data_IF_523172028237
#
_entry.id   IF_523172028237
#
_cell.length_a   1.000
_cell.length_b   1.000
_cell.length_c   1.000
_cell.angle_alpha   90.00
_cell.angle_beta   90.00
_cell.angle_gamma   90.00
#
_symmetry.space_group_name_H-M   'P 1'
#
loop_
_entity.id
_entity.type
_entity.pdbx_description
1 polymer ?
#
# COMPACT_ATOMS: atom_id res chain seq x y z
N UNK A 1 19.60 16.63 5.96
CA UNK A 1 19.31 16.71 4.19
C UNK A 1 17.85 16.81 4.56
N UNK A 2 17.16 17.24 3.34
CA UNK A 2 15.17 17.58 4.12
C UNK A 2 14.57 16.13 3.89
N UNK A 3 15.14 14.99 2.92
CA UNK A 3 14.37 13.75 3.10
C UNK A 3 14.68 13.37 4.99
N UNK A 4 15.96 13.43 5.67
CA UNK A 4 16.05 12.72 7.10
C UNK A 4 15.08 13.65 7.49
N UNK A 5 14.81 14.89 7.84
CA UNK A 5 14.06 15.69 8.22
C UNK A 5 12.29 14.82 8.63
N UNK A 6 11.72 14.60 7.15
CA UNK A 6 10.21 14.56 6.78
C UNK A 6 10.32 13.17 7.31
N UNK A 7 11.59 11.97 7.20
CA UNK A 7 11.35 10.37 7.23
C UNK A 7 11.44 10.74 9.05
N UNK A 8 12.30 10.52 9.23
CA UNK A 8 12.98 10.45 10.78
C UNK A 8 12.76 11.39 12.17
N UNK A 9 12.67 12.91 11.63
CA UNK A 9 12.10 13.74 12.54
C UNK A 9 10.81 14.37 12.85
N UNK A 10 9.79 13.44 11.87
CA UNK A 10 7.99 13.98 12.21
C UNK A 10 7.09 13.31 12.43
N UNK A 11 7.20 13.15 13.71
CA UNK A 11 6.26 11.63 14.49
C UNK A 11 5.23 11.69 13.66
N UNK A 12 4.19 13.46 12.91
CA UNK A 12 3.04 13.37 12.22
C UNK A 12 3.25 11.96 10.70
N UNK A 13 4.51 12.34 10.04
CA UNK A 13 4.51 11.65 8.66
C UNK A 13 4.50 9.92 9.35
N UNK A 14 5.41 9.73 10.44
CA UNK A 14 5.05 8.38 10.77
C UNK A 14 3.41 7.67 11.30
N UNK A 15 2.89 9.00 11.74
CA UNK A 15 1.57 8.22 12.29
C UNK A 15 0.75 8.33 10.72
N UNK A 16 0.66 9.34 9.98
CA UNK A 16 0.31 9.22 8.41
C UNK A 16 0.64 7.82 7.83
N UNK A 17 1.88 7.49 7.78
CA UNK A 17 2.29 5.40 7.26
C UNK A 17 1.65 4.60 7.96
N UNK A 18 1.50 4.70 9.45
CA UNK A 18 0.89 4.02 10.15
C UNK A 18 -0.93 3.62 9.68
N UNK A 19 -1.47 4.73 9.52
CA UNK A 19 -2.78 5.38 8.70
C UNK A 19 -2.92 4.23 7.47
N UNK A 20 -1.96 4.73 6.83
CA UNK A 20 -2.07 3.62 5.20
C UNK A 20 -1.71 2.38 5.38
N UNK A 21 -1.09 1.73 6.20
CA UNK A 21 -1.15 0.13 6.47
C UNK A 21 -2.16 -0.31 6.66
N UNK A 22 -3.17 0.65 7.79
CA UNK A 22 -4.53 0.73 8.45
C UNK A 22 -5.63 0.45 7.07
N UNK A 23 -4.92 1.61 5.88
CA UNK A 23 -6.41 1.74 5.44
C UNK A 23 -6.25 0.91 3.86
N UNK A 24 -5.12 0.08 4.04
CA UNK A 24 -4.78 -0.69 2.75
C UNK A 24 -4.90 -2.38 3.07
N UNK A 25 -4.72 -2.45 4.94
CA UNK A 25 -5.29 -4.01 4.69
C UNK A 25 -6.98 -4.17 5.24
N UNK A 26 -7.89 -2.55 5.29
CA UNK A 26 -9.00 -2.34 5.17
C UNK A 26 -9.48 -2.68 3.44
N UNK A 27 -8.70 -1.77 2.19
CA UNK A 27 -8.81 -2.17 1.15
C UNK A 27 -8.94 -3.36 0.98
N UNK A 28 -7.87 -4.20 1.35
CA UNK A 28 -7.70 -5.93 1.01
C UNK A 28 -9.20 -6.96 1.26
N UNK A 29 -9.74 -6.32 2.89
CA UNK A 29 -10.73 -6.79 3.58
C UNK A 29 -11.67 -6.97 2.75
N UNK A 30 -12.08 -5.53 1.92
CA UNK A 30 -13.18 -4.69 1.38
C UNK A 30 -13.32 -5.61 0.12
N UNK A 31 -12.24 -5.72 -0.59
CA UNK A 31 -11.63 -6.44 -2.25
C UNK A 31 -12.18 -8.01 -1.96
N UNK A 32 -11.57 -8.51 -0.63
CA UNK A 32 -12.11 -10.01 -0.47
C UNK A 32 -13.61 -10.44 -0.05
N UNK A 33 -14.50 -9.08 -0.16
CA UNK A 33 -15.57 -9.55 -0.41
C UNK A 33 -16.31 -9.29 -0.85
N UNK A 34 -15.63 -9.07 -2.42
CA UNK A 34 -16.57 -9.16 -3.91
C UNK A 34 -16.96 -9.95 -4.15
N UNK A 35 -17.99 -10.38 -4.91
CA UNK A 35 -18.57 -11.32 -5.75
C UNK A 35 -17.93 -11.71 -7.11
N UNK A 36 -17.05 -12.72 -6.73
CA UNK A 36 -16.20 -13.36 -7.88
C UNK A 36 -16.70 -14.25 -8.59
N UNK A 37 -17.71 -14.35 -8.23
CA UNK A 37 -18.87 -15.58 -9.60
C UNK A 37 -18.19 -15.33 -11.22
N UNK A 38 -18.52 -13.60 -11.13
CA UNK A 38 -17.64 -13.36 -12.19
C UNK A 38 -16.52 -13.44 -12.83
N UNK A 39 -15.83 -14.23 -13.47
CA UNK A 39 -14.35 -14.71 -13.89
C UNK A 39 -13.43 -13.33 -14.32
N UNK A 40 -13.94 -11.97 -14.48
CA UNK A 40 -13.36 -11.20 -14.99
C UNK A 40 -13.38 -10.46 -13.41
N UNK A 41 -14.16 -10.45 -12.36
CA UNK A 41 -13.96 -9.74 -11.67
C UNK A 41 -13.07 -10.36 -9.93
N UNK A 42 -13.56 -11.66 -10.56
CA UNK A 42 -11.98 -12.85 -9.88
C UNK A 42 -11.35 -12.62 -10.32
N UNK A 43 -10.82 -12.24 -11.37
CA UNK A 43 -9.23 -11.80 -11.82
C UNK A 43 -9.06 -10.52 -11.47
N UNK A 44 -9.75 -9.70 -11.58
CA UNK A 44 -9.14 -8.24 -11.29
C UNK A 44 -9.20 -8.05 -9.80
N UNK A 45 -10.15 -8.75 -9.00
CA UNK A 45 -10.10 -8.88 -7.33
C UNK A 45 -8.92 -9.38 -6.84
N UNK A 46 -8.03 -10.59 -7.13
CA UNK A 46 -6.82 -10.84 -6.98
C UNK A 46 -5.45 -10.19 -7.57
N UNK A 47 -5.91 -9.42 -8.48
CA UNK A 47 -4.76 -8.19 -9.21
C UNK A 47 -4.78 -7.54 -7.89
N UNK A 48 -5.61 -6.86 -7.83
CA UNK A 48 -6.12 -5.88 -7.08
C UNK A 48 -5.41 -6.09 -4.72
N UNK A 49 -5.63 -7.57 -4.61
CA UNK A 49 -4.98 -7.62 -3.80
C UNK A 49 -4.08 -8.27 -3.56
N UNK A 50 -2.93 -8.73 -4.61
CA UNK A 50 -1.66 -8.67 -5.10
C UNK A 50 -0.99 -7.23 -4.71
N UNK A 51 -1.50 -6.41 -5.37
CA UNK A 51 -0.87 -5.04 -5.87
C UNK A 51 -0.93 -4.28 -4.33
N UNK A 52 -1.72 -4.44 -3.64
CA UNK A 52 -1.70 -3.93 -2.15
C UNK A 52 -1.43 -4.73 -1.39
N UNK A 53 -0.76 -6.25 -1.30
CA UNK A 53 0.10 -6.80 -0.69
C UNK A 53 1.58 -6.37 -0.73
N UNK A 54 1.65 -6.41 -1.91
CA UNK A 54 3.44 -5.49 -3.12
C UNK A 54 3.07 -3.98 -2.10
N UNK A 55 2.61 -3.18 -2.21
CA UNK A 55 2.38 -2.14 -1.38
C UNK A 55 2.77 -2.02 0.06
N UNK A 56 1.81 -3.02 0.68
CA UNK A 56 2.50 -3.12 2.26
C UNK A 56 3.18 -3.77 2.54
N UNK A 57 4.18 -4.57 1.82
CA UNK A 57 5.02 -5.12 2.24
C UNK A 57 6.50 -3.78 1.98
N UNK A 58 6.20 -2.89 0.86
CA UNK A 58 6.93 -1.55 0.70
C UNK A 58 7.08 -0.68 2.31
N UNK A 59 5.55 -0.83 2.27
CA UNK A 59 5.53 0.07 3.99
C UNK A 59 5.92 -0.36 4.82
N UNK A 60 5.97 -1.65 5.12
CA UNK A 60 7.00 -2.32 6.38
C UNK A 60 8.09 -1.84 6.22
N UNK A 61 8.77 -1.63 4.93
CA UNK A 61 10.31 -1.59 4.81
C UNK A 61 10.57 0.30 4.87
N UNK A 62 9.71 1.13 4.48
CA UNK A 62 9.45 2.31 5.15
C UNK A 62 9.33 2.45 6.48
N UNK A 63 8.49 1.70 7.08
CA UNK A 63 8.43 1.45 8.36
C UNK A 63 9.71 1.57 9.69
N UNK A 64 10.41 0.16 8.98
CA UNK A 64 11.63 -0.36 9.74
C UNK A 64 12.50 0.42 9.74
N UNK A 65 12.91 1.07 8.24
CA UNK A 65 14.18 2.10 8.28
C UNK A 65 13.43 3.27 9.26
N UNK A 66 12.54 3.89 9.21
CA UNK A 66 12.27 4.86 9.72
C UNK A 66 12.54 4.28 11.48
N UNK A 67 11.80 3.37 12.17
CA UNK A 67 12.20 3.21 13.12
C UNK A 67 13.45 3.03 14.01
N UNK A 68 14.41 2.69 12.89
CA UNK A 68 16.07 2.71 12.90
C UNK A 68 16.30 4.01 12.73
N UNK A 69 16.26 4.99 12.54
CA UNK A 69 16.54 6.61 12.34
C UNK A 69 17.27 6.32 10.46
N UNK A 70 16.68 5.22 10.06
CA UNK A 70 17.22 5.74 8.92
C UNK A 70 16.09 6.19 7.76
N UNK A 71 17.04 6.41 6.77
CA UNK A 71 15.68 7.19 5.30
C UNK A 71 15.63 5.93 4.79
N UNK A 72 14.06 5.89 5.08
CA UNK A 72 13.61 5.01 3.87
C UNK A 72 14.22 4.46 2.24
N UNK A 73 14.33 3.29 2.20
CA UNK A 73 14.42 2.96 0.35
C UNK A 73 13.94 4.11 -0.43
N UNK A 74 14.55 4.09 -1.78
CA UNK A 74 13.77 4.74 -2.69
C UNK A 74 12.70 3.63 -3.10
N UNK A 75 13.48 2.19 -3.71
CA UNK A 75 12.91 1.16 -4.14
C UNK A 75 11.20 1.11 -2.98
N UNK A 76 11.61 0.85 -1.86
CA UNK A 76 10.29 0.34 -0.98
C UNK A 76 9.63 1.73 -1.38
N UNK A 77 9.39 3.31 -1.13
CA UNK A 77 8.41 4.21 -1.68
C UNK A 77 7.66 3.73 -3.05
N UNK A 78 8.33 3.29 -4.00
CA UNK A 78 7.98 3.40 -5.55
C UNK A 78 7.19 2.09 -4.75
N UNK A 79 7.64 1.49 -4.64
CA UNK A 79 6.71 -0.02 -4.47
C UNK A 79 5.23 0.16 -3.52
N UNK A 80 5.09 1.48 -2.73
CA UNK A 80 4.26 1.97 -2.28
C UNK A 80 3.33 2.24 -3.30
N UNK A 81 3.80 3.23 -4.10
CA UNK A 81 3.16 3.85 -5.03
C UNK A 81 2.88 3.28 -6.06
N UNK A 82 3.80 1.88 -6.81
CA UNK A 82 3.32 1.22 -7.43
C UNK A 82 1.71 0.44 -7.26
N UNK A 83 2.14 -0.15 -5.83
CA UNK A 83 0.62 -1.06 -5.65
C UNK A 83 -0.26 -0.63 -5.26
N UNK A 84 -0.58 0.96 -4.81
CA UNK A 84 -1.38 1.21 -4.75
C UNK A 84 -2.18 1.94 -5.93
N UNK A 85 -1.43 2.22 -6.73
CA UNK A 85 -2.06 2.59 -8.09
C UNK A 85 -2.44 1.55 -8.81
N UNK A 86 -1.95 0.17 -9.14
CA UNK A 86 -2.22 -0.77 -10.18
C UNK A 86 -3.58 -1.18 -9.18
N UNK A 87 -3.66 -1.28 -7.87
CA UNK A 87 -4.79 -1.80 -6.67
C UNK A 87 -6.62 -0.55 -7.48
N UNK A 88 -5.88 0.57 -7.30
CA UNK A 88 -7.00 1.53 -8.09
C UNK A 88 -7.14 0.94 -9.28
N UNK A 89 -6.57 0.63 -10.01
CA UNK A 89 -6.54 0.47 -11.46
C UNK A 89 -7.39 -0.44 -11.96
N UNK A 90 -6.73 -2.05 -10.76
CA UNK A 90 -7.36 -3.16 -11.10
C UNK A 90 -9.32 -2.79 -10.45
N UNK A 91 -9.45 -2.62 -9.37
CA UNK A 91 -10.57 -2.14 -8.49
C UNK A 91 -11.98 -1.01 -9.31
N UNK A 92 -10.95 -0.15 -10.06
CA UNK A 92 -11.48 0.31 -11.38
C UNK A 92 -12.46 0.17 -12.30
N UNK A 93 -11.17 -1.37 -12.63
CA UNK A 93 -11.90 -1.95 -14.04
C UNK A 93 -13.40 -3.02 -13.19
N UNK A 94 -13.23 -3.15 -12.02
CA UNK A 94 -14.59 -4.46 -11.97
C UNK A 94 -16.16 -3.09 -11.69
N UNK A 95 -16.51 -3.80 -13.16
CA UNK A 95 -18.08 -3.41 -13.27
C UNK A 95 -19.09 -4.50 -12.59
N UNK A 96 -19.45 -3.94 -11.48
CA UNK A 96 -20.71 -4.91 -11.06
C UNK A 96 -22.05 -4.08 -11.57
#
# INVERSE_FOLDING_TARGET
>A
APLFRRQTGDLQCNLARLRIISDVAGAQTLIGQLNTTDLTTASLAAVAQASLKSANDGIQDVLTAVLNGQIAPANARDQVGVGITEAILAVGNITE
#
